data_IF_584604477761
#
_entry.id   IF_584604477761
#
_cell.length_a   1.000
_cell.length_b   1.000
_cell.length_c   1.000
_cell.angle_alpha   90.00
_cell.angle_beta   90.00
_cell.angle_gamma   90.00
#
_symmetry.space_group_name_H-M   'P 1'
#
loop_
_entity.id
_entity.type
_entity.pdbx_description
1 polymer ?
#
# COMPACT_ATOMS: atom_id res chain seq x y z
N UNK A 1 -7.14 -17.56 -9.43
CA UNK A 1 -8.24 -17.67 -8.25
C UNK A 1 -7.28 -16.90 -7.20
N UNK A 2 -5.94 -17.91 -7.13
CA UNK A 2 -5.11 -17.88 -5.60
C UNK A 2 -4.81 -16.16 -5.48
N UNK A 3 -4.61 -15.27 -6.61
CA UNK A 3 -4.39 -14.12 -6.45
C UNK A 3 -5.18 -12.78 -6.19
N UNK A 4 -6.61 -13.22 -6.86
CA UNK A 4 -7.86 -12.66 -6.16
C UNK A 4 -7.94 -12.63 -4.99
N UNK A 5 -7.92 -13.58 -4.38
CA UNK A 5 -7.97 -14.05 -2.88
C UNK A 5 -7.16 -13.37 -1.95
N UNK A 6 -5.23 -13.75 -2.31
CA UNK A 6 -4.80 -12.70 -1.94
C UNK A 6 -4.72 -11.38 -1.69
N UNK A 7 -5.45 -10.76 -3.05
CA UNK A 7 -5.47 -9.38 -3.08
C UNK A 7 -6.84 -8.76 -2.09
N UNK A 8 -7.91 -9.86 -2.24
CA UNK A 8 -8.61 -9.39 -1.24
C UNK A 8 -8.06 -9.05 0.20
N UNK A 9 -7.34 -10.12 0.94
CA UNK A 9 -7.01 -10.04 2.29
C UNK A 9 -6.07 -8.94 2.26
N UNK A 10 -5.41 -8.41 1.07
CA UNK A 10 -4.64 -7.55 1.82
C UNK A 10 -5.16 -6.41 1.85
N UNK A 11 -6.42 -6.24 1.11
CA UNK A 11 -7.18 -5.13 1.22
C UNK A 11 -7.92 -5.14 2.21
N UNK A 12 -8.25 -6.07 3.19
CA UNK A 12 -9.04 -6.35 4.24
C UNK A 12 -7.60 -5.66 5.48
N UNK A 13 -6.75 -6.58 5.34
CA UNK A 13 -5.63 -6.57 6.61
C UNK A 13 -5.11 -4.93 6.05
N UNK A 14 -4.93 -4.35 4.84
CA UNK A 14 -4.66 -2.64 4.78
C UNK A 14 -5.64 -1.77 5.64
N UNK A 15 -7.02 -1.96 5.51
CA UNK A 15 -8.39 -1.14 6.29
C UNK A 15 -8.30 -1.26 8.11
N UNK A 16 -7.94 -2.99 8.25
CA UNK A 16 -7.86 -2.84 9.34
C UNK A 16 -6.50 -2.17 10.57
N UNK A 17 -5.23 -2.50 10.06
CA UNK A 17 -4.02 -2.36 10.18
C UNK A 17 -4.20 -0.35 10.52
N UNK A 18 -4.85 0.24 9.31
CA UNK A 18 -5.30 2.20 9.40
C UNK A 18 -5.79 2.42 10.63
N UNK A 19 -7.21 1.09 10.70
CA UNK A 19 -7.57 1.73 11.76
C UNK A 19 -6.93 1.84 13.27
N UNK A 20 -6.55 0.63 13.46
CA UNK A 20 -5.39 0.38 14.80
C UNK A 20 -4.41 1.11 14.56
N UNK A 21 -3.63 1.79 13.34
CA UNK A 21 -3.13 2.57 13.73
C UNK A 21 -3.18 4.03 14.14
N UNK A 22 -4.41 3.95 13.50
CA UNK A 22 -5.19 5.52 14.15
C UNK A 22 -5.80 5.46 15.24
N UNK A 23 -5.87 4.48 15.56
CA UNK A 23 -6.81 4.51 17.22
C UNK A 23 -5.61 4.73 18.13
N UNK A 24 -4.22 3.91 17.77
CA UNK A 24 -3.22 3.94 18.62
C UNK A 24 -2.27 5.61 18.82
N UNK A 25 -2.50 6.40 17.44
CA UNK A 25 -2.14 7.50 17.43
C UNK A 25 -2.76 8.33 18.33
N UNK A 26 -4.89 8.11 18.82
CA UNK A 26 -4.97 9.05 19.50
C UNK A 26 -4.34 9.11 20.81
N UNK A 27 -3.88 7.94 21.12
CA UNK A 27 -3.14 8.14 22.66
C UNK A 27 -1.86 8.57 22.67
N UNK A 28 -1.08 8.11 22.00
CA UNK A 28 0.15 7.87 21.87
C UNK A 28 1.07 9.72 20.63
N UNK A 29 1.36 9.16 19.85
CA UNK A 29 1.79 10.06 18.96
C UNK A 29 1.93 9.55 17.19
N UNK A 30 1.54 10.70 16.64
CA UNK A 30 1.95 9.73 15.11
C UNK A 30 3.51 9.21 14.72
N UNK A 31 4.34 9.65 14.88
CA UNK A 31 5.26 9.23 14.52
C UNK A 31 6.59 7.98 15.82
N UNK A 32 5.65 7.98 16.88
CA UNK A 32 5.90 6.38 17.61
C UNK A 32 4.80 5.43 17.39
N UNK A 33 4.30 5.53 17.24
CA UNK A 33 3.19 4.69 16.59
C UNK A 33 4.16 3.80 15.17
N UNK A 34 4.22 5.27 14.42
CA UNK A 34 4.86 4.62 13.13
C UNK A 34 6.07 4.11 13.08
N UNK A 35 6.85 4.26 14.26
CA UNK A 35 8.03 3.73 14.56
C UNK A 35 7.83 2.23 14.94
N UNK A 36 6.62 1.68 15.60
CA UNK A 36 6.84 0.84 16.19
C UNK A 36 6.04 0.09 15.77
N UNK A 37 5.23 0.32 14.64
CA UNK A 37 4.38 -0.46 13.20
C UNK A 37 5.41 -1.05 12.32
N UNK A 38 6.70 0.15 11.58
CA UNK A 38 7.39 -0.75 11.08
C UNK A 38 8.74 -1.34 11.71
N UNK A 39 9.23 -1.15 13.04
CA UNK A 39 9.75 -1.95 13.57
C UNK A 39 9.47 -3.12 13.50
N UNK A 40 8.11 -4.08 14.31
CA UNK A 40 7.53 -5.23 14.59
C UNK A 40 7.12 -5.56 12.82
N UNK A 41 6.92 -4.78 12.12
CA UNK A 41 6.77 -5.67 10.85
C UNK A 41 8.15 -5.88 10.38
N UNK A 42 9.35 -5.24 10.14
CA UNK A 42 10.80 -5.27 10.17
C UNK A 42 11.05 -6.87 10.96
N UNK A 43 11.00 -7.01 12.32
CA UNK A 43 10.92 -8.26 13.20
C UNK A 43 10.32 -9.43 12.61
N UNK A 44 9.22 -9.27 12.17
CA UNK A 44 8.02 -10.76 11.53
C UNK A 44 9.03 -10.61 10.39
N UNK A 45 9.73 -10.15 9.20
CA UNK A 45 9.69 -10.36 8.04
C UNK A 45 11.52 -10.90 8.07
N UNK A 46 11.42 -10.14 9.56
CA UNK A 46 13.44 -11.04 9.85
C UNK A 46 13.26 -12.26 10.14
N UNK A 47 12.04 -12.85 11.15
CA UNK A 47 12.04 -14.15 12.09
C UNK A 47 11.73 -15.26 10.38
N UNK A 48 10.50 -14.62 9.82
CA UNK A 48 10.19 -15.62 8.24
C UNK A 48 11.33 -15.57 7.76
N UNK A 49 12.50 -14.30 7.19
CA UNK A 49 13.06 -15.18 6.41
C UNK A 49 14.17 -15.82 7.37
N UNK A 50 14.50 -15.69 8.33
CA UNK A 50 15.21 -17.25 9.16
C UNK A 50 15.00 -18.33 8.75
N UNK A 51 13.28 -18.65 9.16
CA UNK A 51 12.79 -19.31 9.16
C UNK A 51 13.20 -20.46 7.99
N UNK A 52 12.64 -19.53 6.98
CA UNK A 52 12.34 -19.79 5.18
C UNK A 52 13.41 -19.74 4.25
N UNK A 53 14.31 -18.62 4.28
CA UNK A 53 15.06 -18.22 3.61
C UNK A 53 16.63 -18.24 3.56
N UNK A 54 16.94 -18.25 4.89
CA UNK A 54 18.28 -17.91 5.42
C UNK A 54 19.05 -18.99 4.57
N UNK A 55 19.11 -19.81 3.90
CA UNK A 55 20.05 -20.94 3.22
C UNK A 55 20.06 -20.93 1.95
N UNK A 56 18.91 -19.60 0.92
CA UNK A 56 19.06 -19.19 -0.67
C UNK A 56 19.25 -17.65 -0.60
N UNK A 57 18.83 -16.73 0.22
CA UNK A 57 19.14 -15.51 0.51
C UNK A 57 19.91 -14.91 1.35
N UNK A 58 20.65 -13.76 1.15
CA UNK A 58 21.47 -13.09 2.05
C UNK A 58 21.15 -11.32 2.18
N UNK A 59 21.39 -10.94 3.14
CA UNK A 59 21.52 -9.16 3.50
C UNK A 59 22.42 -8.55 1.80
N UNK A 60 23.38 -9.22 2.09
CA UNK A 60 24.55 -8.31 1.10
C UNK A 60 23.92 -8.35 -0.16
N UNK A 61 22.91 -9.27 -0.68
CA UNK A 61 22.50 -9.52 -1.87
C UNK A 61 21.57 -7.86 -2.15
N UNK A 62 21.00 -7.58 -1.28
CA UNK A 62 20.28 -6.23 -1.23
C UNK A 62 21.19 -5.33 -2.04
N UNK A 63 22.33 -5.23 -1.47
CA UNK A 63 23.62 -4.25 -2.55
C UNK A 63 23.60 -4.19 -3.90
N UNK A 64 23.04 -5.63 -4.46
CA UNK A 64 23.75 -5.82 -5.56
C UNK A 64 22.21 -5.91 -6.61
N UNK A 65 21.50 -5.86 -6.20
CA UNK A 65 19.98 -4.48 -6.74
C UNK A 65 20.72 -3.59 -8.15
N UNK A 66 20.21 -4.24 -9.21
CA UNK A 66 20.67 -3.38 -10.03
C UNK A 66 19.85 -1.58 -9.91
N UNK A 67 18.81 -1.63 -9.59
CA UNK A 67 17.98 -0.25 -9.36
C UNK A 67 17.97 -0.19 -7.99
N UNK A 68 18.66 0.52 -7.40
CA UNK A 68 19.01 0.79 -5.73
C UNK A 68 17.81 1.95 -4.85
N UNK A 69 17.19 2.54 -6.06
CA UNK A 69 15.57 3.32 -5.94
C UNK A 69 14.85 2.40 -5.61
N UNK A 70 14.47 1.03 -5.84
CA UNK A 70 13.79 -0.15 -5.45
C UNK A 70 13.93 -0.14 -3.85
N UNK A 71 15.03 0.37 -2.79
CA UNK A 71 14.73 -0.39 -1.43
C UNK A 71 14.25 0.81 -1.18
N UNK A 72 13.63 1.92 -1.46
CA UNK A 72 13.11 3.23 -0.87
C UNK A 72 11.63 2.66 -0.60
N UNK A 73 11.34 1.27 -0.59
CA UNK A 73 9.73 1.03 -0.54
C UNK A 73 9.76 0.86 0.97
N UNK A 74 10.70 0.65 2.21
CA UNK A 74 10.57 1.58 3.55
C UNK A 74 10.38 2.53 3.77
N UNK A 75 11.02 3.23 3.09
CA UNK A 75 10.50 5.03 3.41
C UNK A 75 9.48 5.21 3.06
N UNK A 76 9.12 4.76 1.79
CA UNK A 76 7.32 5.08 1.24
C UNK A 76 6.63 3.92 2.13
N UNK A 77 6.94 3.31 2.64
CA UNK A 77 5.67 2.49 3.62
C UNK A 77 5.59 3.36 4.81
N UNK A 78 6.82 3.98 5.32
CA UNK A 78 6.90 4.88 6.63
C UNK A 78 5.44 6.14 6.17
N UNK A 79 5.74 6.97 4.91
CA UNK A 79 4.46 8.20 4.50
C UNK A 79 3.54 7.51 4.36
N UNK A 80 3.82 6.17 3.17
CA UNK A 80 1.86 5.49 3.73
C UNK A 80 1.58 5.79 4.51
N UNK A 81 1.90 5.14 5.78
CA UNK A 81 1.28 4.88 7.24
C UNK A 81 1.21 6.04 7.96
N UNK A 82 1.33 7.19 7.53
CA UNK A 82 1.31 8.62 8.22
C UNK A 82 0.25 9.47 6.99
N UNK A 83 0.34 9.38 6.61
CA UNK A 83 -0.60 9.43 5.49
C UNK A 83 -2.10 9.21 5.30
N UNK A 84 -1.62 7.69 5.73
CA UNK A 84 -3.41 6.89 5.81
C UNK A 84 -3.90 7.15 7.09
N UNK A 85 -3.11 7.01 8.13
CA UNK A 85 -3.39 7.75 9.13
C UNK A 85 -3.96 8.97 9.43
N UNK A 86 -3.18 10.01 8.78
CA UNK A 86 -4.22 11.47 8.56
C UNK A 86 -5.34 11.77 7.96
N UNK A 87 -5.50 10.86 6.52
CA UNK A 87 -6.33 10.43 6.08
C UNK A 87 -7.98 9.93 7.06
N UNK A 88 -7.78 9.19 7.28
CA UNK A 88 -8.61 8.43 8.39
C UNK A 88 -8.94 9.30 9.63
N UNK A 89 -8.12 10.38 9.91
CA UNK A 89 -8.49 10.90 11.76
C UNK A 89 -9.36 11.98 10.97
N UNK A 90 -9.18 12.72 9.66
CA UNK A 90 -9.66 13.60 8.84
C UNK A 90 -11.08 12.94 8.24
N UNK A 91 -10.98 12.26 7.63
CA UNK A 91 -12.59 11.97 6.99
C UNK A 91 -12.91 10.63 7.42
N UNK A 92 -12.58 10.20 7.75
CA UNK A 92 -12.90 8.53 8.66
C UNK A 92 -12.63 7.05 7.53
N UNK A 93 -12.46 6.25 8.37
CA UNK A 93 -11.82 5.07 7.74
C UNK A 93 -12.52 5.11 6.29
N UNK A 94 -13.84 5.18 6.20
CA UNK A 94 -14.77 4.55 4.96
C UNK A 94 -14.47 5.54 3.78
N UNK A 95 -14.64 6.56 3.95
CA UNK A 95 -14.15 8.07 2.76
C UNK A 95 -12.64 7.80 2.52
N UNK A 96 -11.66 7.61 3.70
CA UNK A 96 -10.28 7.62 3.93
C UNK A 96 -9.91 6.34 2.22
N UNK A 97 -10.02 5.47 2.53
CA UNK A 97 -10.23 3.50 1.97
C UNK A 97 -10.27 4.06 0.85
N UNK A 98 -11.55 4.68 0.34
CA UNK A 98 -12.39 4.74 -0.90
C UNK A 98 -11.17 5.70 -1.37
N UNK A 99 -11.06 6.49 -0.96
CA UNK A 99 -9.93 7.61 -1.91
C UNK A 99 -8.32 7.22 -2.16
N UNK A 100 -7.99 6.33 -1.15
CA UNK A 100 -6.93 5.27 -1.58
C UNK A 100 -6.96 4.44 -2.77
N UNK A 101 -7.92 3.97 -2.25
CA UNK A 101 -8.10 2.90 -3.70
C UNK A 101 -8.10 3.37 -4.99
N UNK A 102 -9.11 4.68 -4.95
CA UNK A 102 -8.75 5.47 -7.00
C UNK A 102 -7.77 5.63 -6.95
N UNK A 103 -6.81 6.55 -6.18
CA UNK A 103 -5.68 6.61 -6.25
C UNK A 103 -4.97 5.53 -6.88
N UNK A 104 -4.79 4.12 -6.07
CA UNK A 104 -3.77 3.43 -5.99
C UNK A 104 -4.17 2.76 -7.41
N UNK A 105 -5.61 2.53 -8.09
CA UNK A 105 -5.77 2.72 -8.90
C UNK A 105 -5.17 3.35 -10.61
N UNK A 106 -5.56 4.63 -10.24
CA UNK A 106 -5.10 5.59 -10.84
C UNK A 106 -3.50 5.45 -11.45
N UNK A 107 -2.97 5.19 -10.08
CA UNK A 107 -1.74 5.50 -10.34
C UNK A 107 -1.05 3.81 -10.89
N UNK A 108 -1.43 3.10 -10.54
CA UNK A 108 -0.65 1.69 -11.19
C UNK A 108 -0.91 1.82 -12.73
N UNK A 109 -2.49 2.20 -12.94
CA UNK A 109 -2.70 2.25 -14.88
C UNK A 109 -1.54 2.98 -15.28
N UNK A 110 -0.95 4.58 -14.83
CA UNK A 110 -0.36 5.06 -15.23
C UNK A 110 0.77 4.84 -15.34
N UNK A 111 1.28 3.78 -14.26
CA UNK A 111 2.60 3.62 -14.31
C UNK A 111 2.78 2.28 -15.36
N UNK A 112 1.82 1.46 -15.62
CA UNK A 112 1.55 0.52 -16.90
C UNK A 112 1.67 1.29 -17.92
N UNK A 113 0.76 2.27 -17.95
CA UNK A 113 0.77 2.85 -19.35
C UNK A 113 2.01 3.29 -20.07
N UNK A 114 2.81 3.89 -18.70
CA UNK A 114 4.57 4.55 -19.40
C UNK A 114 5.22 3.58 -19.09
N UNK A 115 4.86 2.26 -18.52
CA UNK A 115 5.55 1.58 -18.42
C UNK A 115 6.92 1.79 -17.37
N UNK A 116 7.11 2.57 -16.39
CA UNK A 116 7.37 3.18 -15.32
C UNK A 116 8.17 1.79 -14.19
N UNK A 117 9.22 1.94 -13.74
CA UNK A 117 9.83 0.89 -12.95
C UNK A 117 10.27 -0.02 -13.71
N UNK A 118 10.20 -0.57 -15.02
CA UNK A 118 10.19 -1.84 -15.46
C UNK A 118 9.32 -2.41 -15.79
N UNK A 119 8.15 -1.91 -15.31
CA UNK A 119 7.16 -2.42 -15.34
C UNK A 119 6.46 -2.80 -17.07
N UNK A 120 5.92 -3.69 -17.33
CA UNK A 120 5.70 -4.15 -18.89
C UNK A 120 4.86 -3.10 -19.29
N UNK A 121 5.09 -2.18 -20.09
CA UNK A 121 4.22 -1.15 -20.82
C UNK A 121 2.50 -1.77 -21.43
N UNK A 122 1.77 -1.13 -21.22
CA UNK A 122 0.55 -1.90 -20.84
C UNK A 122 -0.31 -0.72 -22.59
N UNK A 123 -1.30 -1.40 -23.71
CA UNK A 123 -1.45 -0.30 -24.22
C UNK A 123 -2.61 0.38 -23.66
N UNK A 124 -2.72 1.71 -24.32
CA UNK A 124 -4.21 2.27 -23.97
C UNK A 124 -5.38 1.51 -24.18
N UNK A 125 -6.40 1.77 -23.12
CA UNK A 125 -7.47 0.89 -22.73
C UNK A 125 -8.53 1.77 -22.34
N UNK A 126 -9.53 2.47 -23.38
CA UNK A 126 -10.63 3.35 -23.27
C UNK A 126 -11.56 2.24 -21.96
N UNK A 127 -11.62 1.20 -22.01
CA UNK A 127 -12.12 -0.09 -21.21
C UNK A 127 -12.07 0.56 -19.69
N UNK A 128 -10.31 0.39 -19.72
CA UNK A 128 -10.01 1.03 -18.48
C UNK A 128 -10.06 2.12 -17.39
N UNK A 129 -9.77 3.34 -18.51
CA UNK A 129 -10.38 4.29 -18.33
C UNK A 129 -11.82 4.50 -18.05
N UNK A 130 -12.90 4.03 -18.64
CA UNK A 130 -14.44 3.95 -18.13
C UNK A 130 -14.55 3.25 -16.78
N UNK A 131 -13.81 2.05 -17.13
CA UNK A 131 -13.81 1.62 -15.31
C UNK A 131 -13.00 2.69 -14.58
N UNK A 132 -12.36 2.97 -14.23
CA UNK A 132 -12.00 3.83 -13.42
C UNK A 132 -12.79 5.20 -13.53
N UNK A 133 -13.65 5.87 -14.42
CA UNK A 133 -14.62 6.95 -14.50
C UNK A 133 -15.59 6.40 -13.24
N UNK A 134 -15.92 4.87 -13.50
CA UNK A 134 -17.44 4.33 -13.16
C UNK A 134 -16.98 3.84 -11.65
N UNK A 135 -15.47 3.47 -11.21
CA UNK A 135 -15.17 3.76 -9.48
C UNK A 135 -15.39 4.36 -8.66
N UNK A 136 -14.96 6.01 -9.51
CA UNK A 136 -15.14 7.17 -9.20
C UNK A 136 -16.92 7.51 -8.90
N UNK A 137 -17.42 7.54 -9.76
CA UNK A 137 -18.74 8.17 -9.75
C UNK A 137 -19.51 6.82 -8.83
N UNK A 138 -19.14 5.28 -8.95
CA UNK A 138 -19.52 4.89 -7.53
C UNK A 138 -19.43 5.08 -6.04
N UNK A 139 -17.83 5.76 -5.98
CA UNK A 139 -17.80 6.44 -4.77
C UNK A 139 -18.35 7.79 -4.66
N UNK A 140 -18.74 8.75 -5.17
CA UNK A 140 -19.73 9.47 -5.26
C UNK A 140 -21.04 9.13 -5.11
N UNK A 141 -21.89 7.96 -5.59
CA UNK A 141 -23.01 7.86 -5.35
C UNK A 141 -22.74 7.60 -3.59
N UNK A 142 -22.01 6.47 -3.16
CA UNK A 142 -22.01 6.07 -2.13
C UNK A 142 -21.54 6.45 -1.06
N UNK A 143 -20.84 8.07 -0.91
CA UNK A 143 -21.02 9.27 -0.17
C UNK A 143 -22.25 10.25 -0.48
N UNK A 144 -23.12 9.84 -1.22
CA UNK A 144 -24.32 11.10 -1.33
C UNK A 144 -24.96 10.90 -0.53
N UNK A 145 -25.17 11.96 0.60
CA UNK A 145 -26.49 12.07 1.58
C UNK A 145 -27.55 12.45 0.94
#
# INVERSE_FOLDING_TARGET
MLGIMIALISGALMSIQGVFNTGATKQTGNWIVNSFVQLTGFLVCIVIWFLKERGETSFPELLQIDHKYMLLGGVIGAFITLTVIGSMKQLGPEKAVLLIVISQIAVAYLIELFGWFEVERAAFEWRKLVGLLAAVAGIVVFEWK
#
